data_IF_368814663678
#
_entry.id   IF_368814663678
#
_cell.length_a   1.000
_cell.length_b   1.000
_cell.length_c   1.000
_cell.angle_alpha   90.00
_cell.angle_beta   90.00
_cell.angle_gamma   90.00
#
_symmetry.space_group_name_H-M   'P 1'
#
loop_
_entity.id
_entity.type
_entity.pdbx_description
1 polymer ?
#
# COMPACT_ATOMS: atom_id res chain seq x y z
N UNK A 1 -8.56 -22.32 31.61
CA UNK A 1 -7.59 -23.26 32.01
C UNK A 1 -6.44 -23.75 31.59
N UNK A 2 -5.96 -23.28 30.59
CA UNK A 2 -4.21 -23.71 30.30
C UNK A 2 -3.17 -22.69 30.18
N UNK A 3 -2.35 -22.20 30.98
CA UNK A 3 -1.33 -20.92 30.76
C UNK A 3 -0.09 -22.18 32.31
N UNK A 4 0.50 -22.97 31.98
CA UNK A 4 1.34 -23.63 33.11
C UNK A 4 2.54 -24.80 32.34
N UNK A 5 2.75 -24.17 30.42
CA UNK A 5 3.72 -25.01 30.01
C UNK A 5 4.46 -24.54 28.88
N UNK A 6 5.03 -23.48 29.76
CA UNK A 6 6.55 -22.29 28.61
C UNK A 6 7.67 -22.07 29.74
N UNK A 7 7.57 -22.75 31.11
CA UNK A 7 8.78 -22.09 31.84
C UNK A 7 9.60 -23.31 32.51
N UNK A 8 9.50 -24.27 31.66
CA UNK A 8 9.91 -25.92 32.13
C UNK A 8 10.69 -26.39 30.54
N UNK A 9 11.29 -25.25 29.62
CA UNK A 9 12.31 -25.36 28.57
C UNK A 9 13.49 -25.04 28.72
N UNK A 10 13.91 -24.49 30.00
CA UNK A 10 15.29 -23.26 29.45
C UNK A 10 16.35 -23.92 30.53
N UNK A 11 16.38 -25.43 30.52
CA UNK A 11 16.94 -25.89 32.06
C UNK A 11 17.72 -26.77 31.14
N UNK A 12 18.00 -27.27 29.97
CA UNK A 12 18.88 -28.19 29.17
C UNK A 12 19.75 -27.55 28.53
N UNK A 13 20.63 -26.55 28.54
CA UNK A 13 21.96 -25.99 27.96
C UNK A 13 23.08 -26.67 28.44
N UNK A 14 24.00 -27.55 27.43
CA UNK A 14 25.21 -27.94 28.31
C UNK A 14 26.41 -26.93 28.70
N UNK A 15 27.08 -27.43 29.83
CA UNK A 15 28.35 -26.42 30.70
C UNK A 15 29.15 -26.62 29.94
N UNK A 16 29.53 -26.76 28.80
CA UNK A 16 30.69 -27.31 28.22
C UNK A 16 30.94 -24.72 27.04
N UNK A 17 29.90 -24.05 27.18
CA UNK A 17 29.99 -23.43 26.48
C UNK A 17 29.99 -22.03 27.35
N UNK A 18 30.26 -22.01 28.70
CA UNK A 18 30.27 -21.06 30.09
C UNK A 18 31.37 -21.09 30.27
N UNK A 19 32.49 -21.05 29.54
CA UNK A 19 34.15 -21.24 29.91
C UNK A 19 35.17 -20.42 28.55
N UNK A 20 34.51 -19.03 28.45
CA UNK A 20 35.38 -18.19 27.78
C UNK A 20 35.12 -16.76 28.01
N UNK A 21 35.52 -15.95 29.21
CA UNK A 21 35.83 -14.92 29.57
C UNK A 21 36.22 -14.82 30.91
N UNK A 22 37.55 -14.78 31.20
CA UNK A 22 37.72 -14.95 32.35
C UNK A 22 39.22 -14.03 32.47
N UNK A 23 39.93 -13.12 32.77
CA UNK A 23 40.74 -12.22 32.60
C UNK A 23 41.71 -12.93 32.91
N UNK A 24 42.90 -13.37 32.07
CA UNK A 24 44.25 -13.63 32.98
C UNK A 24 44.87 -12.57 33.21
N UNK A 25 45.23 -12.48 34.57
CA UNK A 25 46.74 -12.07 35.00
C UNK A 25 47.69 -11.98 34.60
N UNK A 26 48.61 -11.45 34.21
CA UNK A 26 50.14 -11.54 34.36
C UNK A 26 51.07 -11.20 33.30
N UNK A 27 52.03 -10.44 33.54
CA UNK A 27 53.23 -10.46 33.54
C UNK A 27 53.03 -8.90 32.22
N UNK A 28 53.75 -7.44 32.37
CA UNK A 28 55.19 -7.33 33.26
C UNK A 28 56.19 -6.40 32.25
N UNK A 29 55.84 -5.01 32.57
CA UNK A 29 57.32 -3.86 32.02
C UNK A 29 56.43 -2.91 32.68
N UNK A 30 57.32 -2.70 33.62
CA UNK A 30 58.10 -0.61 33.49
C UNK A 30 57.38 0.46 33.04
N UNK A 31 57.19 1.37 33.65
CA UNK A 31 57.89 1.79 35.10
C UNK A 31 57.14 2.73 35.52
N UNK A 32 57.97 2.94 37.08
CA UNK A 32 57.37 4.41 37.85
C UNK A 32 58.30 5.69 37.64
N UNK A 33 57.49 6.76 37.09
CA UNK A 33 57.56 7.91 36.97
C UNK A 33 56.71 8.96 36.61
N UNK A 34 56.40 10.26 37.06
CA UNK A 34 55.69 11.28 36.68
C UNK A 34 54.32 11.37 37.15
N UNK A 35 53.92 11.34 38.50
CA UNK A 35 53.82 13.25 39.12
C UNK A 35 53.06 13.75 39.03
N UNK A 36 51.96 13.81 40.04
CA UNK A 36 51.20 15.36 39.77
C UNK A 36 50.52 15.44 38.69
N UNK A 37 49.44 14.95 38.51
CA UNK A 37 48.14 15.62 37.34
C UNK A 37 46.76 15.41 37.31
N UNK A 38 46.19 14.87 38.10
CA UNK A 38 44.68 14.44 38.05
C UNK A 38 44.10 14.19 39.78
N UNK A 39 44.38 15.28 40.37
CA UNK A 39 43.79 15.20 41.79
C UNK A 39 42.67 16.52 41.41
N UNK A 40 42.47 17.58 40.70
CA UNK A 40 41.59 18.56 40.94
C UNK A 40 40.85 18.39 40.04
N UNK A 41 40.52 17.23 39.31
CA UNK A 41 38.95 17.04 38.21
C UNK A 41 37.99 16.61 38.32
N UNK A 42 37.77 16.15 39.78
CA UNK A 42 37.09 14.93 40.88
C UNK A 42 35.79 15.79 41.25
N UNK A 43 36.14 16.90 41.28
CA UNK A 43 35.07 17.62 42.44
C UNK A 43 34.07 18.82 41.21
N UNK A 44 34.37 18.79 40.15
CA UNK A 44 33.83 19.44 39.04
C UNK A 44 32.47 18.31 38.22
N UNK A 45 32.71 16.89 38.41
CA UNK A 45 31.71 16.24 37.80
C UNK A 45 30.69 15.41 39.29
N UNK A 46 30.39 15.67 40.16
CA UNK A 46 29.91 15.20 41.10
C UNK A 46 28.91 16.30 41.41
N UNK A 47 29.22 17.66 41.22
CA UNK A 47 28.35 18.57 41.22
C UNK A 47 27.38 19.32 39.89
N UNK A 48 27.69 18.63 38.54
CA UNK A 48 26.64 18.91 37.52
C UNK A 48 25.89 17.82 37.21
N UNK A 49 26.00 16.18 37.88
CA UNK A 49 24.86 15.20 37.93
C UNK A 49 23.71 15.24 38.70
N UNK A 50 23.43 16.50 39.40
CA UNK A 50 22.41 16.56 40.46
C UNK A 50 21.24 17.72 40.02
N UNK A 51 21.27 18.41 38.96
CA UNK A 51 20.86 19.62 38.24
C UNK A 51 20.42 19.30 37.52
N UNK A 52 20.63 18.44 36.23
CA UNK A 52 20.38 19.11 35.02
C UNK A 52 19.40 17.71 34.37
N UNK A 53 19.07 17.20 34.91
CA UNK A 53 17.61 16.03 34.42
C UNK A 53 16.32 17.12 34.28
N UNK A 54 16.41 18.26 33.85
CA UNK A 54 14.91 18.32 33.51
C UNK A 54 14.05 17.65 32.11
N UNK A 55 13.37 16.91 32.75
CA UNK A 55 12.68 15.88 32.17
C UNK A 55 11.91 16.94 30.87
N UNK A 56 12.34 17.12 29.96
CA UNK A 56 11.98 17.55 28.56
C UNK A 56 10.65 16.43 28.69
N UNK A 57 9.75 16.67 29.38
CA UNK A 57 8.40 15.94 28.81
C UNK A 57 8.36 17.18 27.60
N UNK A 58 7.75 16.06 25.86
CA UNK A 58 7.48 16.80 24.83
C UNK A 58 5.94 17.28 25.51
N UNK A 59 5.70 18.83 25.50
CA UNK A 59 4.43 19.33 25.33
C UNK A 59 3.20 18.75 24.77
N UNK A 60 2.31 18.20 25.41
CA UNK A 60 1.71 18.00 25.36
C UNK A 60 1.13 17.94 23.88
N UNK A 61 1.26 16.98 22.80
CA UNK A 61 0.75 17.37 21.25
C UNK A 61 -0.63 18.28 21.64
N UNK A 62 -0.03 20.00 21.03
CA UNK A 62 -1.45 20.34 20.49
C UNK A 62 -2.67 19.85 20.20
N UNK A 63 -3.82 19.67 20.54
CA UNK A 63 -4.90 18.88 20.34
C UNK A 63 -5.13 19.50 18.93
N UNK A 64 -4.64 17.80 18.31
CA UNK A 64 -5.01 18.41 16.56
C UNK A 64 -6.34 19.22 16.07
N UNK A 65 -6.11 20.42 15.51
CA UNK A 65 -6.97 21.21 15.51
C UNK A 65 -8.25 20.29 15.25
N UNK A 66 -9.61 19.83 15.43
CA UNK A 66 -10.72 19.21 15.51
C UNK A 66 -11.08 19.59 13.82
N UNK A 67 -10.94 18.32 12.85
CA UNK A 67 -11.18 18.82 11.58
C UNK A 67 -13.08 18.69 11.24
N UNK A 68 -12.84 20.07 10.78
CA UNK A 68 -14.48 20.30 10.04
C UNK A 68 -14.95 19.85 9.06
N UNK A 69 -15.42 18.62 9.29
CA UNK A 69 -16.08 17.95 8.00
C UNK A 69 -17.37 18.53 7.15
N UNK A 70 -17.58 19.44 7.72
CA UNK A 70 -18.86 20.26 7.00
C UNK A 70 -18.21 20.76 5.49
N UNK A 71 -16.59 21.47 5.64
CA UNK A 71 -15.82 22.29 4.72
C UNK A 71 -15.74 20.98 3.46
N UNK A 72 -15.79 21.94 2.42
CA UNK A 72 -15.78 21.56 1.33
C UNK A 72 -14.13 21.93 0.86
N UNK A 73 -13.59 20.77 -0.25
CA UNK A 73 -12.29 20.91 -0.44
C UNK A 73 -12.25 20.79 -1.91
N UNK A 74 -11.21 22.01 -2.87
CA UNK A 74 -11.45 21.84 -4.27
C UNK A 74 -10.23 20.15 -4.91
N UNK A 75 -10.37 19.59 -6.05
CA UNK A 75 -9.31 18.76 -6.16
C UNK A 75 -8.16 19.54 -6.61
N UNK A 76 -8.10 20.80 -7.25
CA UNK A 76 -6.72 21.63 -7.44
C UNK A 76 -6.59 21.75 -6.24
N UNK A 77 -6.57 22.15 -5.37
CA UNK A 77 -5.91 22.27 -4.53
C UNK A 77 -5.52 21.78 -3.22
N UNK A 78 -5.26 20.00 -3.87
CA UNK A 78 -4.50 19.05 -3.56
C UNK A 78 -3.28 18.83 -4.05
N UNK A 79 -2.31 17.97 -3.37
CA UNK A 79 -1.19 17.94 -4.18
C UNK A 79 -0.87 16.43 -4.05
N UNK A 80 -0.52 15.55 -5.21
CA UNK A 80 0.03 14.19 -4.99
C UNK A 80 1.24 14.02 -5.53
N UNK A 81 2.41 14.95 -5.86
CA UNK A 81 3.91 14.85 -6.39
C UNK A 81 3.92 15.12 -7.73
N UNK A 82 5.09 14.61 -8.16
CA UNK A 82 5.32 14.27 -9.72
C UNK A 82 4.62 12.94 -10.56
N UNK A 83 3.47 13.12 -10.70
CA UNK A 83 3.05 11.82 -11.03
C UNK A 83 2.98 11.96 -13.10
N UNK A 84 2.57 11.06 -13.58
CA UNK A 84 2.15 10.98 -15.00
C UNK A 84 2.03 9.87 -15.63
N UNK A 85 1.14 9.66 -16.67
CA UNK A 85 0.86 8.45 -17.36
C UNK A 85 1.61 8.73 -18.41
N UNK A 86 2.31 7.43 -18.46
CA UNK A 86 3.22 7.27 -20.13
C UNK A 86 2.63 7.40 -21.48
N UNK A 87 3.20 7.86 -22.04
CA UNK A 87 2.72 7.68 -23.66
C UNK A 87 2.50 6.94 -24.62
N UNK A 88 1.21 6.06 -25.15
CA UNK A 88 0.62 5.31 -25.58
C UNK A 88 0.78 3.85 -25.10
N UNK A 89 0.26 4.28 -23.79
CA UNK A 89 -1.10 3.26 -23.76
C UNK A 89 -2.46 3.51 -23.94
N UNK A 90 -2.10 2.73 -25.48
CA UNK A 90 -3.42 2.57 -26.72
C UNK A 90 -4.42 1.69 -25.75
N UNK A 91 -5.44 2.36 -25.43
CA UNK A 91 -7.13 1.87 -25.16
C UNK A 91 -7.50 1.29 -26.66
N UNK A 92 -7.18 0.36 -27.62
CA UNK A 92 -7.89 -0.23 -28.76
C UNK A 92 -8.99 -1.31 -28.29
N UNK A 93 -9.90 -0.27 -27.67
CA UNK A 93 -11.30 -0.80 -27.72
C UNK A 93 -12.25 0.10 -27.86
N UNK A 94 -13.62 0.12 -28.31
CA UNK A 94 -14.79 0.85 -28.98
C UNK A 94 -15.72 -0.17 -27.96
N UNK A 95 -15.37 -0.68 -26.31
CA UNK A 95 -15.97 -1.12 -25.84
C UNK A 95 -16.91 -0.32 -24.88
N UNK A 96 -17.82 0.21 -25.68
CA UNK A 96 -18.95 0.72 -24.56
C UNK A 96 -19.52 -0.21 -23.97
N UNK A 97 -19.37 -0.46 -22.47
CA UNK A 97 -19.49 -1.10 -21.59
C UNK A 97 -20.64 -0.78 -21.04
N UNK A 98 -21.87 -1.47 -20.88
CA UNK A 98 -22.75 -0.56 -19.69
C UNK A 98 -22.69 -1.23 -18.20
N UNK A 99 -21.58 -0.73 -17.59
CA UNK A 99 -21.13 -1.12 -16.20
C UNK A 99 -22.18 -0.77 -15.32
N UNK A 100 -22.60 -1.74 -14.36
CA UNK A 100 -22.81 -1.33 -13.14
C UNK A 100 -21.87 -0.76 -12.03
N UNK A 101 -21.90 0.28 -11.88
CA UNK A 101 -21.12 0.53 -10.53
C UNK A 101 -21.63 -0.05 -8.95
N UNK A 102 -20.67 -0.74 -8.75
CA UNK A 102 -20.84 -1.36 -7.52
C UNK A 102 -21.23 -0.16 -6.48
N UNK A 103 -22.26 0.00 -5.54
CA UNK A 103 -22.30 0.69 -4.93
C UNK A 103 -21.85 0.47 -3.50
N UNK A 104 -21.00 -0.15 -3.37
CA UNK A 104 -20.72 -0.24 -2.20
C UNK A 104 -19.40 -1.43 -2.59
N UNK A 105 -18.32 -0.23 -2.21
CA UNK A 105 -16.68 -1.11 -2.69
C UNK A 105 -16.29 -1.83 -2.16
N UNK A 106 -16.71 -1.86 -0.10
CA UNK A 106 -16.04 -2.44 0.55
C UNK A 106 -16.56 -3.55 1.07
N UNK A 107 -17.69 -3.82 0.43
CA UNK A 107 -18.63 -5.03 0.25
C UNK A 107 -18.26 -5.72 -1.28
N UNK A 108 -17.79 -5.16 -2.22
CA UNK A 108 -17.13 -5.72 -3.09
C UNK A 108 -15.65 -6.49 -2.69
N UNK A 109 -14.76 -6.13 -1.83
CA UNK A 109 -13.95 -6.08 -1.15
C UNK A 109 -14.01 -7.60 -0.48
N UNK A 110 -15.04 -7.32 0.64
CA UNK A 110 -15.76 -8.99 1.05
C UNK A 110 -15.83 -9.63 0.60
N UNK A 111 -16.83 -9.72 -0.29
CA UNK A 111 -17.02 -10.93 -1.24
C UNK A 111 -15.95 -11.39 -2.46
N UNK A 112 -15.00 -10.66 -2.73
CA UNK A 112 -14.28 -11.26 -4.04
C UNK A 112 -12.91 -11.42 -2.91
N UNK A 113 -12.50 -11.03 -1.59
CA UNK A 113 -11.47 -11.79 -1.04
C UNK A 113 -10.16 -11.22 -1.44
N UNK A 114 -9.61 -10.04 -1.52
CA UNK A 114 -8.30 -9.81 -1.84
C UNK A 114 -7.33 -10.54 -0.48
N UNK A 115 -6.38 -11.43 -1.52
CA UNK A 115 -5.12 -12.08 -1.00
C UNK A 115 -4.58 -10.76 0.15
N UNK A 116 -4.38 -9.41 -0.09
CA UNK A 116 -4.00 -8.31 0.46
C UNK A 116 -4.71 -6.92 0.33
N UNK A 117 -4.19 -6.06 1.48
CA UNK A 117 -4.76 -4.57 1.28
C UNK A 117 -3.25 -3.97 1.32
N UNK A 118 -2.63 -3.05 0.72
CA UNK A 118 -1.51 -2.82 0.52
C UNK A 118 -1.54 -1.15 0.12
N UNK A 119 -0.60 -0.34 0.66
CA UNK A 119 0.12 1.02 -0.15
C UNK A 119 1.32 0.79 -1.28
N UNK A 120 1.04 1.63 -1.97
CA UNK A 120 2.19 1.55 -3.00
C UNK A 120 2.55 3.02 -3.28
N UNK A 121 3.24 2.59 -4.20
CA UNK A 121 4.05 3.68 -5.22
C UNK A 121 4.16 3.49 -6.37
N UNK A 122 3.92 3.80 -7.21
CA UNK A 122 3.74 3.40 -8.74
C UNK A 122 5.41 3.69 -9.20
N UNK A 123 5.94 2.25 -9.61
CA UNK A 123 7.32 3.18 -9.88
C UNK A 123 7.12 2.09 -11.79
N UNK A 124 6.67 1.69 -12.27
CA UNK A 124 6.65 1.20 -13.47
C UNK A 124 5.18 0.84 -14.14
N UNK A 125 5.21 1.32 -15.29
CA UNK A 125 3.82 0.93 -15.99
C UNK A 125 3.57 0.60 -17.69
N UNK A 126 3.01 -0.51 -18.03
CA UNK A 126 3.10 -1.23 -19.62
C UNK A 126 2.06 -1.44 -19.50
N UNK A 127 1.63 -2.07 -20.92
CA UNK A 127 1.00 -3.20 -21.38
C UNK A 127 1.35 -4.18 -21.93
N UNK A 128 0.98 -5.50 -22.30
CA UNK A 128 1.56 -6.33 -22.41
C UNK A 128 0.16 -6.94 -23.48
N UNK A 129 0.70 -7.54 -24.55
CA UNK A 129 -0.35 -7.94 -25.41
C UNK A 129 -0.04 -9.74 -25.44
N UNK A 130 -0.86 -10.08 -25.77
CA UNK A 130 -1.13 -11.78 -25.43
C UNK A 130 -1.95 -12.20 -27.13
N UNK A 131 -1.23 -13.30 -27.51
CA UNK A 131 -1.70 -13.81 -29.12
C UNK A 131 -1.84 -15.46 -28.69
N UNK A 132 -2.93 -15.58 -28.90
CA UNK A 132 -2.91 -16.91 -28.84
C UNK A 132 -4.25 -17.38 -29.29
N UNK A 133 -4.61 -19.23 -30.12
CA UNK A 133 -5.52 -19.69 -30.94
C UNK A 133 -5.88 -20.66 -30.24
N UNK A 134 -7.58 -20.47 -30.56
CA UNK A 134 -7.97 -21.35 -29.97
C UNK A 134 -9.04 -22.01 -30.93
N UNK A 135 -9.65 -23.59 -30.28
CA UNK A 135 -10.50 -23.97 -31.08
C UNK A 135 -11.72 -23.66 -30.87
N UNK A 136 -13.03 -23.38 -31.52
CA UNK A 136 -14.50 -22.93 -31.36
C UNK A 136 -15.13 -23.52 -32.58
N UNK A 137 -16.30 -24.34 -32.34
CA UNK A 137 -16.92 -24.90 -32.94
C UNK A 137 -16.55 -25.05 -34.72
N UNK A 138 -15.89 -25.76 -34.27
CA UNK A 138 -15.12 -26.46 -35.64
C UNK A 138 -14.11 -25.43 -36.82
N UNK A 139 -13.51 -24.37 -36.12
CA UNK A 139 -13.02 -23.36 -36.73
C UNK A 139 -11.81 -22.81 -36.01
N UNK A 140 -10.92 -22.06 -36.31
CA UNK A 140 -9.00 -21.83 -35.57
C UNK A 140 -10.18 -20.45 -35.57
N UNK A 141 -9.86 -19.75 -34.34
CA UNK A 141 -9.98 -18.51 -34.45
C UNK A 141 -8.52 -17.98 -33.53
N UNK A 142 -8.18 -16.69 -34.15
CA UNK A 142 -7.08 -16.10 -33.49
C UNK A 142 -7.01 -15.06 -32.42
N UNK A 143 -6.95 -15.38 -31.12
CA UNK A 143 -7.12 -14.25 -30.03
C UNK A 143 -6.29 -13.26 -30.14
N UNK A 144 -6.54 -12.27 -29.94
CA UNK A 144 -5.58 -11.09 -29.24
C UNK A 144 -6.23 -10.46 -28.07
N UNK A 145 -5.35 -10.49 -26.40
CA UNK A 145 -5.92 -9.89 -25.72
C UNK A 145 -4.63 -9.00 -25.42
N UNK A 146 -5.07 -7.76 -24.05
CA UNK A 146 -4.08 -7.28 -23.69
C UNK A 146 -4.17 -6.72 -22.21
N UNK A 147 -3.19 -6.75 -21.63
CA UNK A 147 -3.47 -6.13 -19.98
C UNK A 147 -2.67 -5.11 -19.92
N UNK A 148 -2.80 -4.37 -18.84
CA UNK A 148 -1.80 -3.36 -18.26
C UNK A 148 -1.03 -3.67 -17.01
N UNK A 149 0.11 -3.82 -17.15
CA UNK A 149 1.06 -3.88 -16.44
C UNK A 149 1.67 -2.95 -15.24
N UNK A 150 1.43 -3.23 -13.74
CA UNK A 150 2.16 -1.85 -12.91
C UNK A 150 3.18 -2.59 -12.18
N UNK A 151 4.22 -2.21 -12.43
CA UNK A 151 5.15 -2.45 -11.04
C UNK A 151 4.81 -1.50 -10.00
N UNK A 152 5.04 -1.63 -8.55
CA UNK A 152 5.16 -0.77 -7.63
C UNK A 152 6.07 -1.37 -6.42
N UNK A 153 6.25 -0.32 -5.71
CA UNK A 153 7.35 -0.08 -4.33
C UNK A 153 5.90 -0.96 -3.21
N UNK A 154 6.15 -1.48 -3.11
CA UNK A 154 4.94 -1.82 -1.13
C UNK A 154 5.79 -0.18 -0.46
N UNK A 155 4.32 0.48 0.55
CA UNK A 155 4.83 1.29 1.40
C UNK A 155 4.38 0.72 2.55
N UNK A 156 3.27 -0.13 2.69
CA UNK A 156 2.57 -0.31 3.73
C UNK A 156 1.77 -1.69 3.44
N UNK A 157 1.15 -2.38 4.18
CA UNK A 157 0.63 -3.60 4.25
C UNK A 157 -0.41 -3.54 5.68
N UNK A 158 -1.84 -3.45 4.90
CA UNK A 158 -2.87 -3.34 5.83
C UNK A 158 -3.13 -4.39 6.03
N UNK A 159 -2.82 -5.51 5.36
CA UNK A 159 -3.69 -6.86 5.31
C UNK A 159 -3.15 -7.72 4.17
N UNK A 160 -3.05 -9.15 4.87
CA UNK A 160 -1.93 -10.05 3.66
C UNK A 160 -0.66 -10.28 4.26
N UNK A 161 0.00 -11.16 3.52
CA UNK A 161 1.42 -11.59 3.66
C UNK A 161 2.42 -11.17 2.83
N UNK A 162 2.13 -9.65 2.31
CA UNK A 162 3.41 -8.59 1.50
C UNK A 162 4.07 -8.42 2.71
N UNK A 163 5.46 -7.65 2.46
CA UNK A 163 6.46 -6.86 3.39
C UNK A 163 6.20 -5.12 2.20
N UNK A 164 6.19 -4.46 3.46
CA UNK A 164 6.89 -2.58 3.59
C UNK A 164 7.94 -2.94 2.83
N UNK A 165 8.55 -2.30 1.39
CA UNK A 165 9.71 -2.09 0.98
C UNK A 165 9.70 -3.06 -0.25
N UNK A 166 8.79 -4.05 -0.24
CA UNK A 166 8.77 -5.45 -1.46
C UNK A 166 8.19 -4.81 -2.45
N UNK A 167 8.78 -5.20 -3.67
CA UNK A 167 8.31 -4.90 -5.46
C UNK A 167 7.51 -5.96 -5.12
N UNK A 168 6.22 -5.61 -6.29
CA UNK A 168 4.90 -6.54 -6.17
C UNK A 168 4.79 -5.47 -8.25
N UNK A 169 4.56 -7.10 -8.83
CA UNK A 169 4.26 -6.67 -10.11
C UNK A 169 2.66 -7.11 -10.08
N UNK A 170 1.62 -5.99 -10.89
CA UNK A 170 0.30 -6.94 -11.13
C UNK A 170 -0.33 -6.42 -12.34
N UNK A 171 -1.04 -7.36 -12.88
CA UNK A 171 -1.66 -7.14 -14.10
C UNK A 171 -2.84 -7.24 -13.89
N UNK A 172 -3.60 -6.01 -14.98
CA UNK A 172 -5.03 -5.83 -14.55
C UNK A 172 -5.22 -5.85 -16.07
N UNK A 173 -6.63 -6.70 -16.73
CA UNK A 173 -6.65 -6.80 -17.45
C UNK A 173 -8.21 -6.38 -17.84
N UNK A 174 -8.71 -6.04 -17.02
CA UNK A 174 -10.38 -4.28 -17.08
C UNK A 174 -9.62 -3.16 -17.41
N UNK A 175 -8.44 -2.83 -17.64
CA UNK A 175 -7.89 -1.67 -17.83
C UNK A 175 -8.19 -0.82 -18.62
N UNK A 176 -9.12 -1.37 -19.88
CA UNK A 176 -9.58 -0.94 -20.87
C UNK A 176 -11.15 -0.51 -20.52
N UNK A 177 -11.39 -1.14 -19.66
CA UNK A 177 -12.68 -0.74 -19.29
C UNK A 177 -13.06 1.08 -18.11
N UNK A 178 -12.03 0.75 -17.64
CA UNK A 178 -11.85 2.05 -16.86
C UNK A 178 -10.00 3.28 -17.03
N UNK A 179 -10.26 3.70 -18.43
CA UNK A 179 -9.17 3.82 -18.65
C UNK A 179 -9.04 5.35 -18.01
N UNK A 180 -10.15 6.27 -17.73
CA UNK A 180 -9.94 7.38 -16.48
C UNK A 180 -9.39 6.96 -15.19
N UNK A 181 -9.34 5.96 -15.02
CA UNK A 181 -9.20 5.36 -13.00
C UNK A 181 -7.98 5.06 -13.19
N UNK A 182 -7.29 5.05 -14.64
CA UNK A 182 -5.30 4.70 -14.19
C UNK A 182 -4.71 5.11 -13.33
N UNK A 183 -3.97 4.06 -12.59
CA UNK A 183 -3.48 4.86 -11.59
C UNK A 183 -1.78 5.72 -12.40
N UNK A 184 -1.06 5.94 -12.08
CA UNK A 184 0.51 7.26 -12.50
C UNK A 184 1.30 6.57 -12.15
N UNK A 185 2.31 6.69 -13.07
CA UNK A 185 3.67 6.64 -12.02
C UNK A 185 3.94 7.79 -11.22
N UNK A 186 4.84 7.23 -10.55
CA UNK A 186 5.21 8.27 -9.26
C UNK A 186 3.90 8.48 -8.19
N UNK A 187 2.82 7.92 -8.94
CA UNK A 187 1.50 8.18 -7.63
C UNK A 187 1.82 6.96 -6.53
N UNK A 188 0.71 7.71 -5.63
CA UNK A 188 0.70 6.69 -4.09
C UNK A 188 -0.70 6.21 -4.26
N UNK A 189 -1.28 4.73 -3.94
CA UNK A 189 -2.55 4.38 -3.89
C UNK A 189 -2.51 3.08 -2.63
N UNK A 190 -3.58 3.08 -2.37
CA UNK A 190 -3.81 1.78 -1.31
C UNK A 190 -4.83 1.08 -3.11
N UNK A 191 -4.42 -0.38 -2.36
CA UNK A 191 -4.87 -1.42 -3.27
C UNK A 191 -5.34 -2.99 -3.25
N UNK A 192 -6.23 -2.97 -3.04
CA UNK A 192 -6.67 -4.63 -2.72
C UNK A 192 -6.06 -5.28 -3.91
N UNK A 193 -5.09 -6.59 -3.65
CA UNK A 193 -4.22 -7.43 -4.45
C UNK A 193 -5.31 -8.26 -4.62
N UNK A 194 -5.87 -9.25 -5.56
CA UNK A 194 -6.39 -10.86 -6.01
C UNK A 194 -4.98 -11.69 -6.52
N UNK A 195 -5.11 -12.85 -5.95
CA UNK A 195 -4.47 -14.18 -6.83
C UNK A 195 -5.67 -14.09 -8.11
N UNK A 196 -5.22 -13.95 -9.29
CA UNK A 196 -5.91 -14.19 -10.75
C UNK A 196 -5.33 -15.93 -10.93
N UNK A 197 -4.14 -16.34 -10.49
CA UNK A 197 -3.55 -16.95 -11.45
C UNK A 197 -2.42 -17.00 -12.31
N UNK A 198 -2.01 -17.84 -13.17
CA UNK A 198 -1.26 -17.58 -13.90
C UNK A 198 -1.16 -17.85 -15.28
N UNK A 199 -2.80 -18.15 -15.55
CA UNK A 199 -3.26 -18.07 -17.11
C UNK A 199 -4.75 -17.02 -17.26
N UNK A 200 -4.50 -16.04 -18.44
CA UNK A 200 -5.80 -14.98 -18.69
C UNK A 200 -6.99 -15.37 -18.24
N UNK A 201 -7.50 -14.87 -17.87
CA UNK A 201 -8.66 -14.78 -17.66
C UNK A 201 -9.74 -15.33 -18.76
N UNK A 202 -9.52 -14.63 -19.77
CA UNK A 202 -10.15 -14.74 -21.05
C UNK A 202 -9.95 -16.10 -21.76
N UNK A 203 -8.92 -16.81 -21.27
CA UNK A 203 -8.31 -17.89 -22.04
C UNK A 203 -8.82 -19.36 -21.37
N UNK A 204 -9.21 -18.91 -19.72
CA UNK A 204 -9.09 -20.03 -18.66
C UNK A 204 -10.34 -21.36 -19.23
N UNK A 205 -11.33 -21.31 -19.53
CA UNK A 205 -12.06 -21.71 -20.15
C UNK A 205 -12.09 -22.13 -21.78
N UNK A 206 -11.53 -21.63 -22.22
CA UNK A 206 -11.23 -22.10 -23.92
C UNK A 206 -10.15 -23.17 -24.14
N UNK A 207 -10.34 -23.79 -25.50
CA UNK A 207 -9.42 -24.56 -25.37
C UNK A 207 -8.15 -24.16 -26.56
N UNK A 208 -7.17 -23.54 -25.69
CA UNK A 208 -6.11 -22.83 -26.55
C UNK A 208 -5.00 -24.08 -27.19
N UNK A 209 -4.91 -23.84 -28.27
CA UNK A 209 -3.75 -24.78 -29.07
C UNK A 209 -2.60 -24.12 -29.12
N UNK A 210 -2.15 -23.13 -29.62
CA UNK A 210 -1.03 -22.34 -29.32
C UNK A 210 -1.04 -21.02 -29.17
N UNK A 211 0.39 -20.33 -28.74
CA UNK A 211 0.46 -19.25 -28.33
C UNK A 211 0.72 -18.93 -27.09
N UNK A 212 0.46 -17.26 -26.45
CA UNK A 212 0.91 -16.98 -24.82
C UNK A 212 -0.32 -16.48 -24.50
N UNK A 213 -0.63 -17.50 -23.16
CA UNK A 213 -1.98 -17.72 -22.05
C UNK A 213 -1.08 -16.86 -20.83
N UNK A 214 0.44 -17.12 -20.58
CA UNK A 214 1.04 -17.14 -19.35
C UNK A 214 0.94 -15.88 -19.24
N UNK A 215 0.71 -15.47 -17.88
CA UNK A 215 0.71 -13.92 -17.19
C UNK A 215 1.99 -14.10 -16.38
N UNK A 216 2.77 -12.98 -16.71
CA UNK A 216 4.48 -12.51 -15.96
C UNK A 216 3.81 -12.59 -14.59
N UNK A 217 2.64 -12.68 -13.89
CA UNK A 217 2.61 -12.42 -12.73
C UNK A 217 1.02 -13.09 -12.06
N UNK A 218 0.87 -14.19 -11.12
CA UNK A 218 -0.39 -14.15 -11.13
C UNK A 218 -1.44 -12.95 -10.26
N UNK A 219 -0.55 -12.08 -9.66
CA UNK A 219 -1.59 -10.90 -9.24
C UNK A 219 -2.44 -10.39 -9.87
N UNK A 220 -3.36 -9.90 -9.51
CA UNK A 220 -4.15 -8.38 -10.00
C UNK A 220 -4.76 -7.32 -9.30
N UNK A 221 -4.73 -6.28 -9.69
CA UNK A 221 -5.08 -4.94 -9.14
C UNK A 221 -6.41 -4.77 -9.38
N UNK A 222 -7.71 -4.59 -9.37
CA UNK A 222 -8.65 -3.69 -10.21
C UNK A 222 -9.57 -3.31 -8.36
N UNK A 223 -10.34 -2.04 -9.13
CA UNK A 223 -11.42 -1.15 -8.53
C UNK A 223 -12.44 -1.35 -9.44
N UNK A 224 -13.04 -2.32 -8.68
CA UNK A 224 -14.26 -2.55 -10.31
C UNK A 224 -15.20 -1.30 -10.59
N UNK A 225 -14.52 -0.64 -11.48
CA UNK A 225 -14.61 0.94 -12.04
C UNK A 225 -15.11 1.70 -11.38
N UNK A 226 -14.18 2.01 -10.29
CA UNK A 226 -14.10 3.12 -9.69
C UNK A 226 -12.36 4.20 -9.50
N UNK A 227 -12.50 5.11 -9.36
CA UNK A 227 -10.89 5.71 -8.92
C UNK A 227 -10.51 5.07 -7.86
N UNK A 228 -8.93 4.45 -7.95
CA UNK A 228 -8.32 4.18 -6.81
C UNK A 228 -8.42 4.82 -5.43
N UNK A 229 -7.96 4.59 -4.39
CA UNK A 229 -7.75 5.25 -3.21
C UNK A 229 -6.18 6.28 -3.19
N UNK A 230 -6.17 6.97 -3.56
CA UNK A 230 -4.82 8.00 -3.75
C UNK A 230 -4.78 8.86 -2.70
N UNK A 231 -3.09 8.98 -2.54
CA UNK A 231 -2.65 9.65 -1.05
C UNK A 231 -2.25 10.87 -1.27
N UNK A 232 -2.30 11.78 -0.90
CA UNK A 232 -1.77 13.15 -0.87
C UNK A 232 -0.64 12.88 -0.82
N UNK A 233 0.63 14.36 -0.96
CA UNK A 233 2.15 14.22 -0.44
C UNK A 233 1.48 14.82 1.12
N UNK A 234 0.68 15.38 1.84
CA UNK A 234 0.37 15.44 2.79
C UNK A 234 0.08 14.45 3.94
N UNK A 235 -0.29 13.15 3.36
CA UNK A 235 -0.87 11.90 3.76
C UNK A 235 -2.22 11.84 3.85
N UNK A 236 -3.01 12.48 3.28
CA UNK A 236 -4.49 12.28 3.46
C UNK A 236 -4.52 11.15 2.31
N UNK A 237 -5.72 11.10 2.04
CA UNK A 237 -6.34 10.03 1.40
C UNK A 237 -7.79 10.65 0.21
N UNK A 238 -7.50 10.32 -0.76
CA UNK A 238 -8.42 11.14 -2.16
C UNK A 238 -9.37 9.29 -1.98
N UNK A 239 -10.33 9.40 -1.92
CA UNK A 239 -11.18 7.75 -2.51
C UNK A 239 -13.12 8.39 -3.02
N UNK A 240 -13.74 7.53 -3.85
CA UNK A 240 -14.92 7.82 -4.09
C UNK A 240 -15.74 6.91 -2.55
N UNK A 241 -16.77 7.87 -2.44
CA UNK A 241 -17.57 7.61 -0.94
C UNK A 241 -18.49 6.44 -0.98
N UNK A 242 -18.29 5.90 -1.93
CA UNK A 242 -18.78 4.17 -2.08
C UNK A 242 -18.15 3.27 -1.10
N UNK A 243 -16.81 4.11 -0.72
CA UNK A 243 -15.74 3.34 0.58
C UNK A 243 -16.64 3.99 1.69
N UNK A 244 -17.88 3.60 2.09
CA UNK A 244 -18.46 3.60 3.33
C UNK A 244 -18.07 3.54 4.53
N UNK A 245 -17.23 2.80 4.84
CA UNK A 245 -16.61 2.71 6.37
C UNK A 245 -15.45 3.76 6.43
N UNK A 246 -14.52 3.47 5.03
CA UNK A 246 -12.90 4.79 5.14
C UNK A 246 -13.94 5.76 5.01
N UNK A 247 -14.58 6.47 3.86
CA UNK A 247 -15.32 7.87 4.05
C UNK A 247 -16.08 8.15 5.27
N UNK A 248 -16.48 7.48 6.05
CA UNK A 248 -17.67 8.05 7.34
C UNK A 248 -17.32 9.23 8.13
N UNK A 249 -15.73 9.70 8.18
CA UNK A 249 -15.35 10.92 8.74
C UNK A 249 -14.80 11.29 7.30
N UNK A 250 -15.19 12.30 6.66
CA UNK A 250 -14.56 12.44 5.48
C UNK A 250 -14.89 14.35 5.05
N UNK A 251 -14.31 14.94 4.43
CA UNK A 251 -14.70 15.90 3.80
C UNK A 251 -15.54 15.99 2.25
N UNK A 252 -16.22 16.57 1.27
CA UNK A 252 -16.46 16.60 0.32
C UNK A 252 -15.64 17.13 -0.39
N UNK A 253 -14.94 16.81 -1.50
CA UNK A 253 -14.76 17.40 -2.77
C UNK A 253 -15.07 17.67 -3.72
N UNK A 254 -14.99 18.90 -4.01
CA UNK A 254 -15.59 19.17 -5.56
C UNK A 254 -14.32 19.31 -6.66
N UNK A 255 -15.10 18.17 -8.18
CA UNK A 255 -13.92 18.46 -8.87
C UNK A 255 -13.90 19.12 -9.81
N UNK A 256 -12.68 20.21 -9.24
CA UNK A 256 -12.92 21.63 -10.12
C UNK A 256 -12.30 22.05 -11.28
N UNK A 257 -11.60 20.46 -11.99
CA UNK A 257 -10.89 20.74 -12.67
C UNK A 257 -11.52 20.09 -14.55
N UNK A 258 -11.65 21.41 -15.38
CA UNK A 258 -12.23 21.29 -16.53
C UNK A 258 -11.89 20.04 -17.20
N UNK A 259 -12.16 18.64 -17.17
CA UNK A 259 -11.69 17.47 -18.34
C UNK A 259 -12.08 17.86 -19.60
N UNK A 260 -11.11 17.53 -20.42
CA UNK A 260 -11.15 17.60 -22.12
C UNK A 260 -12.39 17.09 -22.12
N UNK A 261 -12.84 17.81 -23.13
CA UNK A 261 -14.13 17.50 -23.90
C UNK A 261 -14.95 16.39 -24.38
N UNK A 262 -13.69 14.97 -24.40
CA UNK A 262 -13.70 13.65 -24.68
C UNK A 262 -14.65 12.84 -24.78
N UNK A 263 -14.51 12.68 -23.01
CA UNK A 263 -15.23 11.58 -22.44
C UNK A 263 -16.27 12.23 -21.24
N UNK A 264 -17.05 13.00 -21.10
CA UNK A 264 -17.95 13.74 -20.05
C UNK A 264 -18.83 12.91 -19.19
N UNK A 265 -18.99 12.38 -19.48
CA UNK A 265 -20.34 11.18 -18.98
C UNK A 265 -19.65 10.12 -17.51
N UNK A 266 -18.81 9.78 -17.29
CA UNK A 266 -18.00 9.01 -16.57
C UNK A 266 -17.45 9.87 -15.29
N UNK A 267 -16.78 11.28 -15.42
CA UNK A 267 -16.04 12.01 -14.27
C UNK A 267 -17.36 12.52 -13.77
N UNK A 268 -18.15 13.10 -14.50
CA UNK A 268 -19.81 13.47 -13.80
C UNK A 268 -20.53 12.80 -13.29
N UNK A 269 -19.96 11.31 -13.05
CA UNK A 269 -20.85 10.33 -12.24
C UNK A 269 -19.87 10.64 -10.57
N UNK A 270 -18.44 10.90 -10.47
CA UNK A 270 -18.05 11.32 -9.58
C UNK A 270 -17.41 12.05 -8.31
N UNK A 271 -18.00 13.37 -9.60
CA UNK A 271 -18.09 14.61 -9.39
C UNK A 271 -18.07 15.30 -7.59
N UNK A 272 -19.53 14.69 -7.32
CA UNK A 272 -20.11 14.68 -5.72
C UNK A 272 -20.16 14.26 -5.17
N UNK A 273 -18.89 12.70 -5.71
CA UNK A 273 -18.73 11.42 -4.84
C UNK A 273 -17.50 11.30 -4.43
N UNK A 274 -16.39 12.30 -4.76
CA UNK A 274 -15.07 12.24 -4.12
C UNK A 274 -15.16 12.73 -2.77
N UNK A 275 -14.33 12.03 -1.81
CA UNK A 275 -13.89 12.38 -0.33
C UNK A 275 -12.51 12.72 -0.36
N UNK A 276 -12.15 13.32 0.97
CA UNK A 276 -11.11 13.20 1.57
C UNK A 276 -11.14 13.47 2.84
N UNK A 277 -10.37 12.01 3.07
CA UNK A 277 -9.82 11.72 4.59
C UNK A 277 -8.85 12.06 4.96
N UNK A 278 -8.53 12.56 6.49
CA UNK A 278 -7.38 12.40 6.86
C UNK A 278 -6.38 11.39 7.51
N UNK A 279 -5.49 11.46 7.16
CA UNK A 279 -4.70 9.92 7.05
C UNK A 279 -4.87 9.12 8.48
N UNK A 280 -5.00 10.35 9.80
CA UNK A 280 -5.59 9.45 11.20
C UNK A 280 -6.95 8.78 10.93
N UNK A 281 -7.80 9.59 10.15
CA UNK A 281 -9.18 9.27 10.06
C UNK A 281 -9.18 7.86 9.08
N UNK A 282 -8.29 7.73 8.23
CA UNK A 282 -8.00 6.50 7.50
C UNK A 282 -7.70 5.76 8.12
N UNK A 283 -6.24 5.77 9.16
CA UNK A 283 -5.88 4.57 9.57
C UNK A 283 -6.84 4.29 10.44
N UNK A 284 -7.53 4.60 11.40
CA UNK A 284 -8.93 4.57 12.55
C UNK A 284 -9.91 3.68 11.86
N UNK A 285 -10.22 3.46 10.36
CA UNK A 285 -11.27 3.41 9.54
C UNK A 285 -10.77 2.13 9.15
N UNK A 286 -9.44 1.88 8.61
CA UNK A 286 -8.79 0.96 7.65
C UNK A 286 -8.52 -0.35 8.94
N UNK A 287 -7.91 0.05 9.95
CA UNK A 287 -8.11 -1.02 11.33
C UNK A 287 -9.81 -1.92 11.69
N UNK A 288 -10.41 -0.87 11.36
CA UNK A 288 -11.82 -1.50 11.02
C UNK A 288 -12.34 -2.23 10.05
N UNK A 289 -11.88 -2.04 9.30
CA UNK A 289 -12.19 -2.65 7.46
C UNK A 289 -11.53 -4.10 7.79
N UNK A 290 -10.41 -3.85 7.97
CA UNK A 290 -9.08 -4.96 8.39
C UNK A 290 -9.68 -6.32 9.01
N UNK A 291 -10.11 -5.66 10.49
CA UNK A 291 -11.01 -6.53 11.33
C UNK A 291 -12.07 -7.01 10.11
N UNK A 292 -12.88 -6.46 9.53
CA UNK A 292 -14.14 -7.34 9.29
C UNK A 292 -13.24 -8.31 7.99
N UNK A 293 -12.56 -7.97 7.08
CA UNK A 293 -11.69 -9.03 6.18
C UNK A 293 -11.18 -9.76 7.25
N UNK A 294 -10.11 -10.08 7.80
CA UNK A 294 -9.93 -10.98 8.93
C UNK A 294 -10.91 -12.35 9.37
N UNK A 295 -12.04 -11.79 9.88
CA UNK A 295 -13.42 -11.98 9.96
C UNK A 295 -14.58 -13.24 9.51
N UNK A 296 -14.16 -12.86 8.26
CA UNK A 296 -14.78 -12.94 6.35
C UNK A 296 -14.31 -14.87 6.62
#
# INVERSE_FOLDING_TARGET
MRARGLLEQLNDLPEDLLLEAQPKAGRSGFSWRCWTGIAACFCVVAGAALLGVQFWLPAPAEPSPSVDYSQTVNYSDLSFGNTYLPEGLQVHGNATVSIQLEDNMEQALLNHRPIALVEVTVTDMRTKEYRYDIWDVDRLLHQWAQTLQYDFQIEQVYYGSFEAGQALTVENNSYLLDPEYLMEIGGRYVLPVYEEGEILSFARDETVLEGDVHRDTPYACYYLFQPPIQRTVQGDYVMPSSWQILSAYSRQIVMDLSLSSENPGYYDYFEDKMRLVTGEDFARQMAVLVEQLSQS
#
